data_IF_516400852272
#
_entry.id   IF_516400852272
#
_cell.length_a   1.000
_cell.length_b   1.000
_cell.length_c   1.000
_cell.angle_alpha   90.00
_cell.angle_beta   90.00
_cell.angle_gamma   90.00
#
_symmetry.space_group_name_H-M   'P 1'
#
loop_
_entity.id
_entity.type
_entity.pdbx_description
1 polymer ?
#
# COMPACT_ATOMS: atom_id res chain seq x y z
N UNK A 1 -10.71 -33.44 -19.06
CA UNK A 1 -10.58 -33.20 -18.04
C UNK A 1 -9.52 -32.13 -17.82
N UNK A 2 -8.65 -31.53 -18.55
CA UNK A 2 -7.91 -30.99 -19.19
C UNK A 2 -7.50 -29.16 -19.25
N UNK A 3 -9.12 -29.38 -20.13
CA UNK A 3 -9.51 -28.17 -20.96
C UNK A 3 -10.61 -27.14 -19.22
N UNK A 4 -11.03 -28.15 -18.77
CA UNK A 4 -12.10 -27.86 -17.65
C UNK A 4 -11.36 -27.03 -16.59
N UNK A 5 -9.68 -27.68 -16.60
CA UNK A 5 -8.85 -27.16 -15.36
C UNK A 5 -8.07 -25.89 -16.09
N UNK A 6 -8.12 -25.76 -17.77
CA UNK A 6 -7.64 -24.26 -18.14
C UNK A 6 -8.42 -22.98 -17.85
N UNK A 7 -10.09 -23.14 -17.95
CA UNK A 7 -11.03 -22.51 -18.11
C UNK A 7 -11.19 -22.26 -16.65
N UNK A 8 -10.69 -23.11 -15.66
CA UNK A 8 -11.04 -22.34 -14.40
C UNK A 8 -10.02 -21.70 -13.62
N UNK A 9 -8.51 -21.80 -14.11
CA UNK A 9 -7.51 -20.93 -14.26
C UNK A 9 -7.63 -19.56 -14.84
N UNK A 10 -8.21 -19.69 -15.95
CA UNK A 10 -8.34 -18.23 -17.10
C UNK A 10 -9.22 -17.53 -15.51
N UNK A 11 -10.75 -18.06 -15.41
CA UNK A 11 -11.43 -17.22 -14.60
C UNK A 11 -10.80 -16.84 -12.80
N UNK A 12 -10.17 -17.71 -12.66
CA UNK A 12 -9.23 -17.17 -11.50
C UNK A 12 -8.61 -16.17 -11.68
N UNK A 13 -8.03 -16.16 -12.29
CA UNK A 13 -6.47 -15.25 -13.13
C UNK A 13 -7.52 -13.96 -13.47
N UNK A 14 -8.56 -14.00 -14.43
CA UNK A 14 -9.47 -12.39 -14.35
C UNK A 14 -9.96 -12.20 -12.87
N UNK A 15 -10.02 -13.14 -11.90
CA UNK A 15 -11.08 -12.64 -10.52
C UNK A 15 -9.94 -11.57 -9.86
N UNK A 16 -8.61 -11.90 -10.04
CA UNK A 16 -7.34 -11.68 -9.24
C UNK A 16 -6.74 -10.47 -9.81
N UNK A 17 -6.95 -10.56 -10.78
CA UNK A 17 -6.78 -9.15 -11.95
C UNK A 17 -7.49 -8.07 -11.45
N UNK A 18 -9.09 -8.42 -10.96
CA UNK A 18 -9.34 -7.54 -10.78
C UNK A 18 -10.00 -6.53 -9.24
N UNK A 19 -9.42 -7.82 -8.84
CA UNK A 19 -9.15 -7.49 -7.30
C UNK A 19 -8.07 -6.58 -7.09
N UNK A 20 -6.78 -6.74 -7.98
CA UNK A 20 -5.73 -6.50 -7.98
C UNK A 20 -5.92 -4.53 -8.03
N UNK A 21 -6.66 -4.32 -9.57
CA UNK A 21 -7.03 -3.37 -10.03
C UNK A 21 -8.19 -2.59 -9.04
N UNK A 22 -9.17 -3.09 -8.15
CA UNK A 22 -10.01 -2.36 -6.88
C UNK A 22 -9.57 -2.45 -5.85
N UNK A 23 -8.42 -2.96 -5.29
CA UNK A 23 -7.83 -2.56 -4.14
C UNK A 23 -6.60 -1.46 -4.75
N UNK A 24 -6.42 -1.68 -5.56
CA UNK A 24 -4.82 -0.61 -6.02
C UNK A 24 -5.60 1.06 -6.05
N UNK A 25 -6.94 0.86 -7.11
CA UNK A 25 -7.55 2.15 -7.06
C UNK A 25 -7.92 2.76 -5.51
N UNK A 26 -8.52 1.87 -4.13
CA UNK A 26 -8.81 1.99 -3.45
C UNK A 26 -7.29 2.79 -2.11
N UNK A 27 -6.30 2.51 -2.64
CA UNK A 27 -5.08 2.52 -2.57
C UNK A 27 -4.85 3.67 -2.60
N UNK A 28 -4.63 4.18 -4.41
CA UNK A 28 -4.10 5.69 -4.76
C UNK A 28 -4.90 6.39 -3.87
N UNK A 29 -6.67 6.39 -3.88
CA UNK A 29 -7.10 7.20 -3.41
C UNK A 29 -7.36 7.50 -1.79
N UNK A 30 -6.74 6.62 -1.11
CA UNK A 30 -6.48 6.85 0.26
C UNK A 30 -4.76 7.61 0.31
N UNK A 31 -4.09 7.21 -0.09
CA UNK A 31 -3.01 7.84 -0.58
C UNK A 31 -3.41 9.35 -0.83
N UNK A 32 -3.80 9.83 -1.85
CA UNK A 32 -4.37 11.21 -2.04
C UNK A 32 -4.70 11.68 -0.83
N UNK A 33 -5.54 11.14 -0.08
CA UNK A 33 -6.34 11.53 1.26
C UNK A 33 -4.63 11.74 2.61
N UNK A 34 -4.15 11.34 2.14
CA UNK A 34 -3.14 11.28 3.28
C UNK A 34 -2.46 12.26 2.94
N UNK A 35 -2.35 12.97 1.46
CA UNK A 35 -1.10 13.79 1.07
C UNK A 35 -2.08 15.22 1.42
N UNK A 36 -2.99 15.24 0.98
CA UNK A 36 -3.88 16.52 0.53
C UNK A 36 -4.64 17.27 1.65
N UNK A 37 -5.24 16.27 2.85
CA UNK A 37 -5.54 16.38 4.26
C UNK A 37 -5.20 16.11 5.29
N UNK A 38 -4.21 15.44 5.15
CA UNK A 38 -3.52 15.36 6.24
C UNK A 38 -1.84 16.28 6.46
N UNK A 39 -1.04 15.49 5.10
CA UNK A 39 0.60 15.93 5.03
C UNK A 39 0.71 17.39 4.92
N UNK A 40 0.08 17.64 3.87
CA UNK A 40 0.06 18.92 3.11
C UNK A 40 0.29 20.23 3.92
N UNK A 41 -1.21 19.90 4.71
CA UNK A 41 -1.70 20.59 5.26
C UNK A 41 -1.21 20.82 6.80
N UNK A 42 0.10 19.81 7.51
CA UNK A 42 0.31 20.00 8.77
C UNK A 42 1.56 20.61 8.32
N UNK A 43 2.48 20.53 6.88
CA UNK A 43 3.81 20.92 6.71
C UNK A 43 3.83 22.05 6.12
N UNK A 44 2.88 22.68 5.45
CA UNK A 44 2.47 23.94 4.79
C UNK A 44 2.13 25.60 5.64
N UNK A 45 1.24 24.69 6.62
CA UNK A 45 0.26 25.82 7.57
C UNK A 45 1.46 26.14 8.29
N UNK A 46 2.03 26.89 8.51
CA UNK A 46 2.91 27.88 9.14
C UNK A 46 2.20 27.48 11.11
N UNK A 47 0.90 27.50 11.49
CA UNK A 47 0.21 27.61 12.77
C UNK A 47 0.25 25.90 12.95
N UNK A 48 -0.01 25.17 12.17
CA UNK A 48 0.16 23.60 12.36
C UNK A 48 1.62 23.63 12.75
N UNK A 49 2.35 23.90 12.28
CA UNK A 49 4.03 23.78 12.19
C UNK A 49 4.65 24.29 13.69
N UNK A 50 3.66 25.52 14.33
CA UNK A 50 3.99 26.08 15.44
C UNK A 50 3.88 25.30 16.05
N UNK A 51 2.45 24.34 16.32
CA UNK A 51 1.89 23.46 17.29
C UNK A 51 2.82 22.40 17.54
N UNK A 52 3.29 21.99 16.69
CA UNK A 52 4.94 20.61 16.53
C UNK A 52 5.81 21.03 17.46
N UNK A 53 6.23 19.91 17.95
CA UNK A 53 7.65 19.79 18.41
C UNK A 53 8.60 19.91 16.77
N UNK A 54 9.88 20.20 17.01
CA UNK A 54 10.44 20.62 15.77
C UNK A 54 10.93 19.11 15.17
N UNK A 55 10.98 18.16 16.06
CA UNK A 55 11.12 16.54 15.24
C UNK A 55 10.34 16.30 15.23
N UNK A 56 8.95 16.46 15.76
CA UNK A 56 7.93 15.60 14.97
C UNK A 56 7.41 16.44 13.83
N UNK A 57 7.74 17.72 13.66
CA UNK A 57 7.92 18.53 12.11
C UNK A 57 8.41 17.86 10.97
N UNK A 58 9.42 17.55 11.53
CA UNK A 58 10.70 17.39 10.67
C UNK A 58 10.16 15.95 10.08
N UNK A 59 9.35 15.21 10.98
CA UNK A 59 9.39 13.20 10.62
C UNK A 59 8.25 13.81 9.69
N UNK A 60 6.89 14.32 10.04
CA UNK A 60 6.09 14.70 8.79
C UNK A 60 6.46 15.38 7.91
N UNK A 61 7.39 16.07 7.74
CA UNK A 61 8.28 16.46 6.46
C UNK A 61 8.19 15.51 5.24
N UNK A 62 9.59 14.62 5.76
CA UNK A 62 10.17 13.36 5.69
C UNK A 62 9.18 12.38 5.36
N UNK A 63 7.59 12.16 6.00
CA UNK A 63 6.81 11.38 5.74
C UNK A 63 6.43 12.16 4.41
N UNK A 64 6.01 13.03 3.74
CA UNK A 64 5.27 13.69 2.86
C UNK A 64 6.09 13.45 1.53
N UNK A 65 7.51 14.08 1.59
CA UNK A 65 8.23 13.50 0.32
C UNK A 65 8.21 12.00 0.02
N UNK A 66 8.48 11.41 1.47
CA UNK A 66 8.27 9.64 0.65
C UNK A 66 7.18 9.27 0.20
N UNK A 67 5.90 9.92 1.15
CA UNK A 67 4.66 9.71 0.72
C UNK A 67 4.55 9.96 -1.07
N UNK A 68 4.57 10.86 -1.80
CA UNK A 68 4.77 11.80 -2.65
C UNK A 68 5.22 10.81 -3.63
N UNK A 69 6.62 10.18 -3.49
CA UNK A 69 7.54 9.23 -4.64
C UNK A 69 6.32 8.04 -4.36
N UNK A 70 6.01 7.41 -3.46
CA UNK A 70 5.36 6.18 -3.29
C UNK A 70 3.74 6.46 -4.08
N UNK A 71 3.38 7.69 -3.58
CA UNK A 71 1.89 7.93 -4.38
C UNK A 71 2.15 7.75 -6.37
N UNK A 72 2.67 8.92 -6.46
CA UNK A 72 3.72 9.13 -8.39
C UNK A 72 3.76 7.09 -8.63
N UNK A 73 4.28 6.87 -8.28
CA UNK A 73 4.56 5.08 -8.69
C UNK A 73 3.50 4.43 -8.52
N UNK A 74 2.28 4.43 -6.99
CA UNK A 74 0.81 3.65 -7.52
C UNK A 74 -0.14 4.18 -7.94
N UNK A 75 -0.09 5.81 -8.86
CA UNK A 75 -0.90 6.55 -10.02
C UNK A 75 -0.44 5.92 -11.01
N UNK A 76 1.11 5.68 -11.37
CA UNK A 76 1.42 5.21 -12.95
C UNK A 76 1.15 3.59 -12.94
N UNK A 77 2.04 2.87 -11.90
CA UNK A 77 1.08 1.60 -11.41
C UNK A 77 -0.61 1.30 -12.09
N UNK A 78 -1.31 2.05 -11.90
CA UNK A 78 -2.51 1.95 -11.45
C UNK A 78 -3.10 2.42 -12.57
N UNK A 79 -2.65 3.38 -13.68
CA UNK A 79 -2.99 3.63 -14.91
C UNK A 79 -2.60 2.56 -16.27
N UNK A 80 -1.30 1.70 -15.92
CA UNK A 80 -1.02 0.62 -16.78
C UNK A 80 -1.86 -0.55 -16.42
N UNK A 81 -2.43 -0.92 -15.29
CA UNK A 81 -3.13 -1.58 -14.82
C UNK A 81 -4.70 -1.48 -15.59
N UNK A 82 -5.42 -0.49 -15.72
CA UNK A 82 -6.23 0.31 -15.88
C UNK A 82 -6.07 -0.26 -17.54
N UNK A 83 -4.94 0.30 -18.18
CA UNK A 83 -5.05 -0.02 -19.45
C UNK A 83 -4.63 -2.05 -20.23
N UNK A 84 -4.22 -1.95 -19.53
CA UNK A 84 -4.40 -3.93 -19.51
C UNK A 84 -5.52 -4.38 -19.38
N UNK A 85 -6.46 -4.19 -17.92
CA UNK A 85 -8.06 -4.44 -18.15
C UNK A 85 -9.16 -3.94 -18.85
N UNK A 86 -8.89 -3.03 -19.65
CA UNK A 86 -9.45 -2.44 -20.30
C UNK A 86 -9.54 -3.41 -21.82
N UNK A 87 -8.45 -3.84 -22.03
CA UNK A 87 -8.33 -5.04 -23.02
C UNK A 87 -8.33 -6.52 -22.50
N UNK A 88 -8.62 -6.95 -21.25
CA UNK A 88 -8.65 -8.12 -20.96
C UNK A 88 -8.32 -9.29 -21.52
N UNK A 89 -8.01 -9.92 -21.78
CA UNK A 89 -8.34 -11.57 -22.67
C UNK A 89 -6.98 -12.37 -21.79
N UNK A 90 -7.39 -13.98 -21.96
CA UNK A 90 -6.30 -14.99 -20.90
C UNK A 90 -4.89 -14.82 -21.59
N UNK A 91 -4.48 -14.07 -22.67
CA UNK A 91 -3.03 -13.87 -22.52
C UNK A 91 -2.48 -12.39 -22.46
N UNK A 92 -3.47 -11.82 -21.75
CA UNK A 92 -2.96 -10.22 -21.07
C UNK A 92 -1.92 -10.99 -19.98
N UNK A 93 -0.43 -9.76 -20.00
CA UNK A 93 0.51 -9.75 -18.81
C UNK A 93 0.65 -8.72 -17.76
N UNK A 94 0.65 -8.96 -17.05
CA UNK A 94 0.72 -7.87 -15.77
C UNK A 94 1.81 -7.96 -15.05
N UNK A 95 2.64 -9.23 -15.03
CA UNK A 95 3.99 -9.61 -14.01
C UNK A 95 4.98 -8.50 -14.38
N UNK A 96 5.20 -8.03 -15.55
CA UNK A 96 5.82 -6.90 -15.96
C UNK A 96 6.03 -5.52 -15.40
N UNK A 97 4.61 -5.09 -15.12
CA UNK A 97 4.04 -4.12 -13.95
C UNK A 97 4.90 -3.95 -12.67
N UNK A 98 5.53 -5.07 -12.40
CA UNK A 98 5.74 -5.17 -11.10
C UNK A 98 7.08 -5.21 -10.89
N UNK A 99 8.12 -5.38 -11.99
CA UNK A 99 9.69 -5.25 -12.11
C UNK A 99 10.04 -3.76 -11.52
N UNK A 100 9.34 -3.04 -11.99
CA UNK A 100 9.99 -1.65 -11.25
C UNK A 100 9.69 -1.38 -9.97
N UNK A 101 8.73 -2.15 -9.12
CA UNK A 101 8.66 -2.07 -7.74
C UNK A 101 10.15 -2.37 -6.89
N UNK A 102 10.98 -2.63 -7.27
CA UNK A 102 12.59 -3.05 -6.96
C UNK A 102 13.18 -1.73 -6.84
N UNK A 103 12.79 -0.65 -7.89
CA UNK A 103 13.54 0.53 -7.92
C UNK A 103 13.31 0.94 -7.33
N UNK A 104 11.52 1.02 -6.53
CA UNK A 104 11.33 1.82 -5.25
C UNK A 104 11.33 1.33 -4.04
N UNK A 105 12.14 0.42 -3.94
CA UNK A 105 12.64 -0.11 -2.23
C UNK A 105 13.16 0.71 -1.10
N UNK A 106 14.05 1.65 -1.88
CA UNK A 106 14.79 2.89 -1.22
C UNK A 106 14.15 3.70 -0.67
N UNK A 107 13.02 4.11 -1.53
CA UNK A 107 11.52 5.13 -1.20
C UNK A 107 10.82 4.54 -0.09
N UNK A 108 10.42 3.03 -0.19
CA UNK A 108 9.81 2.40 0.92
C UNK A 108 10.50 2.60 2.11
N UNK A 109 11.60 1.86 2.15
CA UNK A 109 13.17 1.59 3.53
C UNK A 109 12.81 3.31 4.18
N UNK A 110 13.20 4.36 3.03
CA UNK A 110 12.44 5.22 3.73
C UNK A 110 11.84 5.39 4.60
N UNK A 111 10.52 5.77 3.87
CA UNK A 111 8.98 5.75 4.51
C UNK A 111 8.94 5.37 5.74
N UNK A 112 9.04 4.20 5.87
CA UNK A 112 8.75 2.53 6.75
C UNK A 112 9.69 3.47 8.14
N UNK A 113 11.07 4.12 7.93
CA UNK A 113 11.60 4.23 9.07
C UNK A 113 10.54 5.56 9.41
N UNK A 114 10.63 6.76 8.67
CA UNK A 114 9.92 7.91 9.19
C UNK A 114 8.48 7.76 9.80
N UNK A 115 7.73 6.39 9.06
CA UNK A 115 6.45 6.39 9.80
C UNK A 115 6.50 6.07 11.07
N UNK A 116 7.72 4.81 11.58
CA UNK A 116 7.90 4.55 13.31
C UNK A 116 8.00 5.86 14.00
N UNK A 117 9.10 6.69 13.77
CA UNK A 117 9.50 7.78 13.72
C UNK A 117 8.25 8.74 14.64
N UNK A 118 7.22 9.12 13.61
CA UNK A 118 5.87 9.86 13.62
C UNK A 118 4.92 9.11 14.47
N UNK A 119 4.85 7.46 14.23
CA UNK A 119 4.07 6.91 15.41
C UNK A 119 4.41 6.54 16.73
N UNK A 120 5.86 6.25 16.66
CA UNK A 120 6.37 6.57 18.51
C UNK A 120 6.03 8.28 19.04
N UNK A 121 6.48 9.21 18.46
CA UNK A 121 5.87 10.61 18.66
C UNK A 121 4.72 10.90 18.86
N UNK A 122 3.61 10.76 17.99
CA UNK A 122 2.40 10.59 18.39
C UNK A 122 2.08 9.55 19.50
N UNK A 123 2.41 8.89 19.62
CA UNK A 123 2.24 7.74 20.96
C UNK A 123 2.60 8.57 22.05
N UNK A 124 3.85 8.99 22.40
CA UNK A 124 4.32 9.84 23.32
C UNK A 124 3.42 11.03 23.88
N UNK A 125 2.79 11.48 22.89
CA UNK A 125 1.89 12.91 22.93
C UNK A 125 0.85 12.70 22.97
N UNK A 126 -0.17 11.29 23.13
CA UNK A 126 -1.33 11.11 22.87
C UNK A 126 -2.49 12.35 24.43
N UNK A 127 -1.67 12.75 24.67
CA UNK A 127 -2.56 13.34 25.90
C UNK A 127 -2.93 14.67 25.74
N UNK A 128 -1.90 15.37 24.57
CA UNK A 128 -1.95 16.34 23.74
C UNK A 128 -2.61 17.24 23.17
N UNK A 129 -3.81 17.67 23.69
CA UNK A 129 -5.34 17.96 23.39
C UNK A 129 -4.92 18.79 22.36
N UNK A 130 -3.94 19.53 22.18
CA UNK A 130 -3.99 20.54 20.79
C UNK A 130 -3.28 19.60 19.81
N UNK A 131 -2.20 19.03 19.44
CA UNK A 131 -2.02 18.15 18.79
C UNK A 131 -3.33 16.69 18.57
N UNK A 132 -4.14 16.47 19.47
CA UNK A 132 -5.34 15.72 19.23
C UNK A 132 -6.04 16.40 18.10
N UNK A 133 -6.70 17.91 18.55
CA UNK A 133 -7.69 18.63 17.95
C UNK A 133 -7.18 19.12 16.74
N UNK A 134 -5.99 19.27 16.78
CA UNK A 134 -5.53 19.00 15.04
C UNK A 134 -5.70 18.56 14.14
N UNK A 135 -4.89 17.09 14.50
CA UNK A 135 -5.09 16.12 13.67
C UNK A 135 -6.49 15.61 13.49
N UNK A 136 -8.02 15.95 14.78
CA UNK A 136 -8.75 15.65 14.05
C UNK A 136 -9.89 16.13 13.35
N UNK A 137 -9.41 17.78 13.24
CA UNK A 137 -9.84 18.86 12.51
C UNK A 137 -9.43 18.79 10.87
N UNK A 138 -8.19 18.15 10.95
CA UNK A 138 -7.67 17.51 9.56
C UNK A 138 -8.72 16.40 8.72
N UNK A 139 -9.38 16.06 9.75
CA UNK A 139 -9.66 14.42 8.99
C UNK A 139 -11.08 14.47 8.47
N UNK A 140 -10.93 14.46 7.03
CA UNK A 140 -11.77 14.36 5.96
C UNK A 140 -13.45 14.22 6.62
N UNK A 141 -14.42 14.58 6.44
CA UNK A 141 -15.84 14.14 7.23
C UNK A 141 -16.07 13.29 6.52
N UNK A 142 -15.74 12.71 5.41
CA UNK A 142 -16.12 11.60 4.31
C UNK A 142 -15.56 10.44 4.85
N UNK A 143 -14.09 10.63 5.58
CA UNK A 143 -13.44 9.54 5.78
C UNK A 143 -13.52 9.40 7.73
N UNK A 144 -13.77 7.55 7.73
CA UNK A 144 -14.05 7.37 9.45
C UNK A 144 -12.58 6.86 9.46
N UNK A 145 -11.96 7.34 9.54
CA UNK A 145 -10.18 6.84 9.05
C UNK A 145 -9.43 8.11 9.70
N UNK A 146 -8.26 7.30 10.78
CA UNK A 146 -7.78 8.79 11.61
C UNK A 146 -6.19 8.86 10.54
N UNK A 147 -5.49 9.81 10.79
CA UNK A 147 -3.94 10.28 10.08
C UNK A 147 -3.24 8.40 10.03
N UNK A 148 -3.66 8.06 11.61
CA UNK A 148 -2.55 7.02 11.47
C UNK A 148 -2.97 5.50 10.77
N UNK A 149 -3.73 5.45 10.73
CA UNK A 149 -5.04 4.73 9.58
C UNK A 149 -4.26 4.70 8.15
N UNK A 150 -3.91 5.86 8.12
CA UNK A 150 -3.27 6.41 6.58
C UNK A 150 -2.11 6.08 6.81
N UNK A 151 -1.29 6.32 7.44
CA UNK A 151 0.24 6.29 7.27
C UNK A 151 1.03 4.44 7.45
N UNK A 152 -0.21 4.13 7.90
CA UNK A 152 0.53 2.47 7.76
C UNK A 152 0.13 1.51 6.20
N UNK A 153 -0.70 2.50 5.42
CA UNK A 153 -1.01 1.61 3.92
C UNK A 153 0.34 1.50 3.61
N UNK A 154 1.24 2.41 3.45
CA UNK A 154 2.42 1.67 2.59
C UNK A 154 2.88 0.70 2.72
N UNK A 155 2.98 0.96 4.29
CA UNK A 155 3.63 -0.82 5.27
C UNK A 155 2.99 -2.09 4.63
N UNK A 156 1.34 -1.55 4.32
CA UNK A 156 -0.16 -2.94 4.44
C UNK A 156 0.24 -3.19 3.50
N UNK A 157 0.46 -2.13 1.92
CA UNK A 157 0.54 -2.68 0.95
C UNK A 157 1.65 -3.68 0.47
N UNK A 158 2.59 -3.69 0.69
CA UNK A 158 4.01 -5.13 0.29
C UNK A 158 3.10 -6.12 0.44
N UNK A 159 2.87 -6.59 1.63
CA UNK A 159 2.25 -7.64 2.26
C UNK A 159 0.92 -8.25 0.75
N UNK A 160 0.18 -7.27 0.79
CA UNK A 160 -1.26 -7.27 -0.34
C UNK A 160 -0.56 -7.98 -1.73
N UNK A 161 0.54 -7.18 -2.03
CA UNK A 161 1.54 -7.49 -3.44
C UNK A 161 1.92 -8.98 -3.56
N UNK A 162 1.96 -9.27 -2.49
CA UNK A 162 3.05 -10.50 -2.24
C UNK A 162 1.51 -11.93 -2.25
N UNK A 163 0.50 -11.52 -1.98
CA UNK A 163 -0.96 -12.16 -1.15
C UNK A 163 -0.94 -12.53 -3.04
N UNK A 164 -1.45 -11.32 -3.88
CA UNK A 164 -1.98 -11.23 -5.09
C UNK A 164 -1.26 -11.73 -6.45
N UNK A 165 0.01 -11.84 -6.27
CA UNK A 165 0.84 -12.04 -7.39
C UNK A 165 1.19 -13.59 -7.34
N UNK A 166 1.47 -13.68 -5.83
CA UNK A 166 1.46 -15.09 -5.22
C UNK A 166 -0.48 -16.34 -6.14
N UNK A 167 -1.24 -15.61 -5.82
CA UNK A 167 -2.38 -16.06 -6.61
C UNK A 167 -2.48 -16.16 -8.23
N UNK A 168 -1.93 -14.83 -8.93
CA UNK A 168 -1.83 -14.74 -10.09
C UNK A 168 -0.69 -16.02 -10.58
N UNK A 169 0.16 -15.98 -10.27
CA UNK A 169 1.15 -17.55 -10.40
C UNK A 169 0.20 -18.61 -10.36
N UNK A 170 -0.19 -19.08 -9.47
CA UNK A 170 -1.13 -20.22 -9.09
C UNK A 170 -1.96 -20.15 -10.08
N UNK A 171 -2.70 -19.44 -10.56
CA UNK A 171 -4.00 -18.82 -11.61
C UNK A 171 -3.37 -19.17 -13.05
N UNK A 172 -1.78 -19.09 -12.94
CA UNK A 172 -1.11 -19.05 -14.34
C UNK A 172 -0.74 -20.53 -14.81
N UNK A 173 -0.22 -20.69 -16.26
CA UNK A 173 0.10 -22.15 -16.37
C UNK A 173 1.76 -21.44 -16.99
N UNK A 174 2.56 -22.94 -16.81
CA UNK A 174 3.69 -22.85 -17.01
C UNK A 174 3.68 -21.98 -18.69
N UNK A 175 3.32 -21.92 -19.64
CA UNK A 175 3.09 -22.23 -20.90
C UNK A 175 2.94 -20.73 -21.55
N UNK A 176 2.03 -19.89 -20.28
CA UNK A 176 1.71 -18.51 -20.54
C UNK A 176 2.62 -17.66 -20.66
N UNK A 177 2.90 -16.49 -21.65
CA UNK A 177 3.98 -15.81 -21.53
C UNK A 177 4.27 -14.53 -20.15
N UNK A 178 3.18 -14.68 -19.41
CA UNK A 178 3.41 -13.84 -18.48
C UNK A 178 4.11 -14.80 -17.21
N UNK A 179 4.02 -15.95 -17.51
CA UNK A 179 4.40 -16.93 -16.29
C UNK A 179 6.01 -16.55 -15.66
N UNK A 180 6.58 -16.33 -16.17
CA UNK A 180 8.17 -16.15 -15.80
C UNK A 180 8.17 -14.55 -15.30
N UNK A 181 7.57 -13.52 -15.68
CA UNK A 181 7.27 -12.26 -15.29
C UNK A 181 6.45 -12.32 -13.90
N UNK A 182 5.48 -13.09 -13.71
CA UNK A 182 4.99 -13.27 -12.40
C UNK A 182 5.56 -13.89 -11.44
N UNK A 183 6.67 -15.11 -11.45
CA UNK A 183 7.52 -15.47 -10.50
C UNK A 183 8.68 -14.45 -10.14
N UNK A 184 8.93 -13.68 -11.28
CA UNK A 184 10.27 -12.61 -11.40
C UNK A 184 9.65 -11.56 -10.47
N UNK A 185 8.41 -11.12 -10.51
CA UNK A 185 7.80 -10.29 -9.93
C UNK A 185 7.47 -10.26 -8.27
N UNK A 186 7.02 -11.58 -8.38
CA UNK A 186 6.90 -12.12 -7.36
C UNK A 186 8.30 -12.08 -6.17
N UNK A 187 9.41 -12.86 -6.67
CA UNK A 187 10.50 -13.12 -5.86
C UNK A 187 10.97 -11.45 -5.83
N UNK A 188 10.97 -10.48 -6.75
CA UNK A 188 11.19 -9.21 -6.48
C UNK A 188 10.33 -8.39 -5.36
N UNK A 189 8.95 -8.70 -5.08
CA UNK A 189 9.15 -8.18 -4.06
C UNK A 189 8.39 -8.67 -2.69
N UNK A 190 9.08 -10.13 -2.80
CA UNK A 190 9.66 -10.52 -1.85
C UNK A 190 11.18 -10.14 -1.02
N UNK A 191 11.77 -10.14 -1.69
CA UNK A 191 13.57 -9.61 -1.71
C UNK A 191 12.93 -7.94 -1.05
N UNK A 192 11.86 -7.18 -1.95
CA UNK A 192 11.65 -5.86 -0.74
C UNK A 192 11.06 -5.93 0.20
N UNK A 193 9.95 -6.92 0.55
CA UNK A 193 9.81 -6.90 1.99
C UNK A 193 10.28 -8.08 3.06
N UNK A 194 11.33 -8.43 2.68
CA UNK A 194 12.51 -8.77 3.58
C UNK A 194 13.52 -7.48 3.66
N UNK A 195 13.57 -6.99 2.74
CA UNK A 195 14.46 -6.03 3.38
C UNK A 195 14.00 -5.13 3.82
N UNK A 196 12.67 -4.55 3.78
CA UNK A 196 11.52 -3.94 4.80
C UNK A 196 11.52 -4.03 5.89
N UNK A 197 11.68 -5.68 5.85
CA UNK A 197 11.75 -6.52 7.35
C UNK A 197 12.90 -5.97 8.04
N UNK A 198 14.23 -6.50 7.56
CA UNK A 198 15.27 -6.62 8.45
C UNK A 198 15.81 -4.94 8.86
N UNK A 199 15.39 -3.83 7.62
CA UNK A 199 15.54 -2.61 8.27
C UNK A 199 14.26 -2.35 9.13
N UNK A 200 13.43 -2.95 9.05
CA UNK A 200 12.73 -2.52 10.54
C UNK A 200 13.06 -3.29 11.56
N UNK A 201 13.85 -4.12 11.84
CA UNK A 201 14.14 -5.16 12.67
C UNK A 201 14.35 -4.10 13.89
N UNK A 202 14.44 -2.93 14.46
CA UNK A 202 14.62 -2.15 15.62
C UNK A 202 13.17 -1.61 16.32
N UNK A 203 12.31 -1.78 15.55
CA UNK A 203 10.60 -1.99 16.34
C UNK A 203 9.70 -2.28 15.66
N UNK A 204 8.79 -3.59 15.79
CA UNK A 204 7.98 -3.65 15.78
C UNK A 204 7.23 -4.33 14.15
N UNK A 205 7.89 -5.46 14.25
CA UNK A 205 7.06 -6.58 13.32
C UNK A 205 5.85 -6.43 12.45
N UNK A 206 6.11 -6.15 10.79
CA UNK A 206 5.42 -6.38 10.00
C UNK A 206 4.14 -7.31 9.89
N UNK A 207 4.65 -8.55 10.53
CA UNK A 207 4.04 -9.45 10.91
C UNK A 207 2.17 -8.88 11.51
N UNK A 208 2.38 -8.58 12.61
CA UNK A 208 1.45 -8.03 13.66
C UNK A 208 0.41 -7.32 12.35
N UNK A 209 0.97 -6.41 11.77
CA UNK A 209 -0.09 -5.64 11.26
C UNK A 209 -0.88 -6.61 9.78
N UNK A 210 -0.09 -7.61 9.75
CA UNK A 210 -0.89 -8.09 8.66
C UNK A 210 -1.94 -8.99 9.39
N UNK A 211 -1.70 -9.97 10.32
CA UNK A 211 -2.55 -10.46 11.34
C UNK A 211 -4.05 -9.47 11.45
N UNK A 212 -4.07 -8.19 11.98
CA UNK A 212 -5.00 -7.13 11.91
C UNK A 212 -6.04 -6.70 10.51
N UNK A 213 -4.89 -6.57 9.72
CA UNK A 213 -5.43 -6.48 8.62
C UNK A 213 -5.95 -7.99 7.51
N UNK A 214 -5.94 -8.84 7.61
CA UNK A 214 -6.52 -10.24 7.47
C UNK A 214 -7.98 -10.35 8.26
N UNK A 215 -8.14 -9.91 9.42
CA UNK A 215 -9.14 -10.59 10.26
C UNK A 215 -10.47 -8.96 9.69
N UNK A 216 -9.55 -7.69 8.91
CA UNK A 216 -11.02 -6.91 8.91
C UNK A 216 -11.18 -7.23 7.55
N UNK A 217 -10.49 -7.53 6.17
CA UNK A 217 -10.95 -7.86 5.16
C UNK A 217 -11.94 -9.31 4.76
N UNK A 218 -11.61 -9.97 5.92
CA UNK A 218 -12.75 -11.20 5.88
C UNK A 218 -14.21 -10.62 6.82
N UNK A 219 -14.15 -10.15 6.66
CA UNK A 219 -15.31 -9.31 7.35
C UNK A 219 -16.51 -8.47 6.31
N UNK A 220 -15.85 -7.80 6.09
CA UNK A 220 -16.20 -6.62 4.62
C UNK A 220 -16.99 -7.71 4.15
N UNK A 221 -16.68 -9.03 3.39
CA UNK A 221 -17.21 -9.78 2.64
C UNK A 221 -18.44 -10.90 3.31
N UNK A 222 -18.73 -10.81 4.20
CA UNK A 222 -20.11 -11.00 5.09
C UNK A 222 -20.88 -10.15 4.88
N UNK A 223 -20.44 -8.36 4.70
CA UNK A 223 -22.10 -7.63 4.55
C UNK A 223 -22.36 -7.69 2.68
N UNK A 224 -22.45 -8.80 2.22
CA UNK A 224 -23.86 -9.00 1.06
C UNK A 224 -25.43 -8.99 2.23
N UNK A 225 -26.08 -8.01 2.40
CA UNK A 225 -27.34 -8.23 2.01
C UNK A 225 -27.92 -7.84 0.82
#
# INVERSE_FOLDING_TARGET
>A
MELKRRVKKVSKRKNVANELLHTEKEYVSNLRILLESFLRPIVENQANVKLLEPQLANEFSLSLSGVEIIFKFHQELLGQIEEKLKTWNPSSQLGALFLPMAFYLKSYATYVNHYQNVVQLLAKRKTDKNLQNLLESLKPQAAGKGIKDYLIMPVQRIPRYQMLLHELVKATWESHGDYQNLVQAQEKVQEVAVDLENQSADACSIARVVELSTTLHFRIDNFKL
#
